data_IF_304479467414
#
_entry.id   IF_304479467414
#
_cell.length_a   1.000
_cell.length_b   1.000
_cell.length_c   1.000
_cell.angle_alpha   90.00
_cell.angle_beta   90.00
_cell.angle_gamma   90.00
#
_symmetry.space_group_name_H-M   'P 1'
#
loop_
_entity.id
_entity.type
_entity.pdbx_description
1 polymer ?
#
# COMPACT_ATOMS: atom_id res chain seq x y z
N UNK A 1 14.56 -8.50 -19.75
CA UNK A 1 14.89 -8.37 -18.67
C UNK A 1 15.75 -9.17 -17.77
N UNK A 2 16.49 -8.95 -17.78
CA UNK A 2 17.55 -9.94 -17.44
C UNK A 2 17.42 -9.83 -15.85
N UNK A 3 17.38 -10.73 -15.07
CA UNK A 3 17.06 -10.89 -13.61
C UNK A 3 17.83 -12.03 -12.85
N UNK A 4 18.16 -11.81 -11.90
CA UNK A 4 18.70 -12.62 -10.67
C UNK A 4 17.96 -13.08 -9.60
N UNK A 5 17.94 -14.92 -9.93
CA UNK A 5 16.64 -15.65 -8.69
C UNK A 5 18.12 -16.00 -8.02
N UNK A 6 18.22 -16.12 -6.68
CA UNK A 6 19.12 -17.19 -6.04
C UNK A 6 18.23 -17.29 -3.89
N UNK A 7 18.34 -18.89 -4.04
CA UNK A 7 17.70 -19.35 -2.82
C UNK A 7 19.04 -18.90 -1.93
N UNK A 8 19.21 -18.23 -0.83
CA UNK A 8 20.40 -18.23 0.23
C UNK A 8 19.62 -18.47 1.54
N UNK A 9 20.78 -18.79 2.42
CA UNK A 9 20.47 -18.27 3.41
C UNK A 9 20.37 -16.95 4.18
N UNK A 10 19.12 -16.45 4.78
CA UNK A 10 19.52 -15.18 5.73
C UNK A 10 20.50 -14.46 6.31
N UNK A 11 21.66 -15.36 6.79
CA UNK A 11 22.43 -15.29 7.82
C UNK A 11 23.88 -14.65 6.71
N UNK A 12 24.08 -15.33 5.79
CA UNK A 12 24.99 -15.30 4.66
C UNK A 12 24.29 -13.29 4.29
N UNK A 13 23.59 -13.02 4.32
CA UNK A 13 22.96 -11.64 3.84
C UNK A 13 22.93 -10.22 5.24
N UNK A 14 23.23 -10.92 6.21
CA UNK A 14 23.64 -9.99 7.66
C UNK A 14 24.19 -9.09 7.56
N UNK A 15 25.19 -9.39 7.00
CA UNK A 15 26.56 -8.16 6.63
C UNK A 15 26.76 -7.57 5.54
N UNK A 16 25.42 -7.71 4.38
CA UNK A 16 25.22 -6.86 3.50
C UNK A 16 23.97 -5.86 3.48
N UNK A 17 23.23 -6.08 4.62
CA UNK A 17 21.76 -5.75 4.33
C UNK A 17 21.51 -6.12 5.59
N UNK A 18 20.69 -4.76 6.53
CA UNK A 18 19.78 -5.06 7.64
C UNK A 18 18.38 -5.48 7.28
N UNK A 19 18.52 -6.77 7.67
CA UNK A 19 17.58 -8.42 7.90
C UNK A 19 16.17 -7.57 8.79
N UNK A 20 15.05 -7.50 8.44
CA UNK A 20 13.88 -7.49 10.16
C UNK A 20 14.13 -8.83 10.90
N UNK A 21 14.08 -8.63 11.99
CA UNK A 21 14.24 -9.88 12.74
C UNK A 21 13.37 -11.35 12.42
N UNK A 22 11.92 -10.86 11.64
CA UNK A 22 11.67 -12.49 11.29
C UNK A 22 12.00 -13.08 9.89
N UNK A 23 13.21 -12.32 9.31
CA UNK A 23 13.87 -12.83 8.42
C UNK A 23 15.08 -13.41 8.89
N UNK A 24 15.65 -13.41 9.87
CA UNK A 24 16.69 -14.13 9.99
C UNK A 24 16.74 -15.68 10.59
N UNK A 25 17.80 -16.11 10.58
CA UNK A 25 17.66 -17.50 10.24
C UNK A 25 17.17 -18.73 9.53
N UNK A 26 16.86 -18.02 8.47
CA UNK A 26 15.66 -18.48 7.66
C UNK A 26 16.60 -18.91 6.20
N UNK A 27 16.00 -19.45 5.30
CA UNK A 27 16.31 -19.30 3.59
C UNK A 27 15.16 -18.46 3.18
N UNK A 28 15.86 -17.61 2.35
CA UNK A 28 15.13 -16.26 1.86
C UNK A 28 15.52 -16.32 0.38
N UNK A 29 14.34 -16.24 -0.29
CA UNK A 29 14.89 -15.53 -1.98
C UNK A 29 15.05 -14.27 -1.93
N UNK A 30 16.32 -14.14 -2.76
CA UNK A 30 16.35 -12.39 -3.67
C UNK A 30 16.24 -12.66 -4.84
N UNK A 31 15.72 -11.64 -5.43
CA UNK A 31 15.62 -11.44 -6.82
C UNK A 31 16.43 -9.80 -6.80
N UNK A 32 17.47 -10.13 -7.60
CA UNK A 32 18.45 -8.72 -7.93
C UNK A 32 18.06 -8.28 -9.93
N UNK A 33 17.59 -6.94 -9.14
CA UNK A 33 17.00 -6.12 -10.69
C UNK A 33 17.94 -4.78 -10.96
N UNK A 34 17.99 -4.95 -12.19
CA UNK A 34 18.95 -3.96 -12.68
C UNK A 34 18.14 -2.64 -12.75
N UNK A 35 18.85 -1.61 -11.89
CA UNK A 35 18.12 -0.32 -12.11
C UNK A 35 18.33 -0.03 -12.91
N UNK A 36 17.22 0.64 -13.74
CA UNK A 36 17.01 1.24 -14.89
C UNK A 36 16.82 2.67 -14.30
N UNK A 37 17.54 3.77 -14.62
CA UNK A 37 17.53 5.23 -14.39
C UNK A 37 16.61 5.73 -14.90
N UNK A 38 15.40 5.59 -14.38
CA UNK A 38 14.41 6.35 -14.43
C UNK A 38 14.60 7.45 -13.28
N UNK A 39 14.99 8.26 -13.24
CA UNK A 39 14.55 9.55 -12.37
C UNK A 39 13.56 9.27 -11.67
N UNK A 40 13.79 8.95 -10.40
CA UNK A 40 12.35 8.46 -9.16
C UNK A 40 11.24 9.74 -9.46
N UNK A 41 10.37 9.74 -10.66
CA UNK A 41 9.21 9.97 -10.56
C UNK A 41 8.57 9.41 -9.37
N UNK A 42 8.78 9.95 -7.90
CA UNK A 42 7.95 10.16 -6.73
C UNK A 42 6.73 10.51 -6.96
N UNK A 43 5.90 9.59 -8.14
CA UNK A 43 4.54 9.20 -8.06
C UNK A 43 3.92 8.22 -7.36
N UNK A 44 4.25 8.60 -5.78
CA UNK A 44 4.01 7.66 -4.83
C UNK A 44 2.08 7.83 -5.26
N UNK A 45 1.85 6.66 -5.61
CA UNK A 45 0.69 6.59 -6.16
C UNK A 45 -0.35 6.65 -5.04
N UNK A 46 -0.88 7.82 -4.92
CA UNK A 46 -1.88 8.22 -3.34
C UNK A 46 -2.92 7.19 -3.59
N UNK A 47 -2.68 6.15 -2.68
CA UNK A 47 -3.98 4.97 -2.38
C UNK A 47 -5.19 6.12 -3.10
N UNK A 48 -5.26 7.15 -2.32
CA UNK A 48 -6.52 8.45 -2.60
C UNK A 48 -7.46 8.14 -4.39
N UNK A 49 -6.07 7.77 -5.07
CA UNK A 49 -7.07 7.60 -6.07
C UNK A 49 -7.42 6.34 -6.96
N UNK A 50 -6.34 5.24 -6.13
CA UNK A 50 -6.41 3.92 -6.71
C UNK A 50 -8.50 3.50 -7.21
N UNK A 51 -9.31 3.95 -6.18
CA UNK A 51 -10.47 3.38 -6.12
C UNK A 51 -11.54 4.52 -6.70
N UNK A 52 -11.28 5.76 -7.25
CA UNK A 52 -11.48 6.93 -8.24
C UNK A 52 -12.20 6.30 -8.92
N UNK A 53 -12.46 5.18 -9.94
CA UNK A 53 -13.73 4.46 -10.55
C UNK A 53 -14.65 3.89 -10.00
N UNK A 54 -14.37 3.49 -8.98
CA UNK A 54 -15.64 2.95 -8.18
C UNK A 54 -16.39 4.25 -7.09
N UNK A 55 -15.73 5.62 -7.35
CA UNK A 55 -16.59 6.93 -7.01
C UNK A 55 -18.30 7.01 -7.44
N UNK A 56 -19.31 6.68 -6.99
CA UNK A 56 -20.66 6.47 -7.35
C UNK A 56 -21.39 8.04 -6.44
N UNK A 57 -21.12 9.09 -7.01
CA UNK A 57 -21.49 10.63 -6.82
C UNK A 57 -22.46 10.50 -6.38
N UNK A 58 -23.95 9.58 -6.85
CA UNK A 58 -25.01 9.68 -6.35
C UNK A 58 -25.06 9.06 -4.67
N UNK A 59 -24.27 7.98 -4.77
CA UNK A 59 -24.32 7.11 -3.58
C UNK A 59 -23.99 8.07 -2.06
N UNK A 60 -23.22 8.54 -2.89
CA UNK A 60 -22.52 9.38 -1.48
C UNK A 60 -23.24 10.39 -0.88
N UNK A 61 -23.77 11.66 -1.98
CA UNK A 61 -24.65 12.50 -1.42
C UNK A 61 -25.85 11.82 -0.49
N UNK A 62 -26.40 10.58 -1.19
CA UNK A 62 -27.76 9.90 -0.50
C UNK A 62 -27.16 9.44 0.96
N UNK A 63 -25.65 8.94 0.97
CA UNK A 63 -25.06 8.93 2.76
C UNK A 63 -25.52 9.75 2.94
N UNK A 64 -24.49 11.03 3.12
CA UNK A 64 -24.48 12.43 3.20
C UNK A 64 -26.10 12.93 4.19
N UNK A 65 -26.88 13.01 2.91
CA UNK A 65 -28.29 13.03 3.37
C UNK A 65 -28.77 12.68 4.65
N UNK A 66 -28.69 10.81 4.39
CA UNK A 66 -29.56 10.08 5.75
C UNK A 66 -28.45 9.90 6.81
N UNK A 67 -27.26 10.63 6.72
CA UNK A 67 -26.52 10.82 7.92
C UNK A 67 -27.00 12.48 8.83
N UNK A 68 -27.22 13.57 7.82
CA UNK A 68 -28.02 14.70 8.21
C UNK A 68 -29.41 14.27 8.60
N UNK A 69 -29.85 13.34 8.67
CA UNK A 69 -31.52 13.22 8.95
C UNK A 69 -31.43 12.51 10.05
N UNK A 70 -30.26 11.38 10.21
CA UNK A 70 -30.18 10.33 11.23
C UNK A 70 -29.92 11.19 12.49
N UNK A 71 -28.71 12.39 12.09
CA UNK A 71 -28.18 13.20 13.20
C UNK A 71 -29.50 14.39 13.96
N UNK A 72 -30.09 15.06 13.14
CA UNK A 72 -31.44 15.91 13.33
C UNK A 72 -32.74 14.77 14.13
N UNK A 73 -32.55 13.54 13.73
CA UNK A 73 -33.41 13.30 14.73
C UNK A 73 -33.47 12.05 15.89
N UNK A 74 -31.90 12.57 15.81
CA UNK A 74 -31.56 11.73 17.36
C UNK A 74 -31.08 13.14 18.36
N UNK A 75 -31.17 14.41 17.63
CA UNK A 75 -30.26 15.26 18.27
C UNK A 75 -31.00 16.66 17.80
N UNK A 76 -31.91 16.86 17.04
CA UNK A 76 -32.87 17.71 16.55
C UNK A 76 -33.98 17.45 17.63
N UNK A 77 -33.96 17.74 18.98
CA UNK A 77 -35.00 18.55 19.97
C UNK A 77 -35.34 19.56 19.81
N UNK A 78 -36.71 19.93 19.19
CA UNK A 78 -37.44 20.89 18.94
C UNK A 78 -38.47 21.01 19.92
#
# INVERSE_FOLDING_TARGET
MDFLRAIVNSDDLSNIIRLPDNLKHKKVEILILPLETAESNNDIKNFRGIFRKYKNTKLINMEHEAWQKAVEEKYGNN
#
